data_IF_948989933818
#
_entry.id   IF_948989933818
#
_cell.length_a   1.000
_cell.length_b   1.000
_cell.length_c   1.000
_cell.angle_alpha   90.00
_cell.angle_beta   90.00
_cell.angle_gamma   90.00
#
_symmetry.space_group_name_H-M   'P 1'
#
loop_
_entity.id
_entity.type
_entity.pdbx_description
1 polymer ?
#
# COMPACT_ATOMS: atom_id res chain seq x y z
N UNK A 1 9.54 -6.53 -9.18
CA UNK A 1 9.20 -5.58 -8.63
C UNK A 1 9.39 -4.43 -7.34
N UNK A 2 9.66 -3.09 -7.73
CA UNK A 2 10.25 -2.02 -6.43
C UNK A 2 9.86 -0.88 -6.88
N UNK A 3 10.13 0.22 -6.34
CA UNK A 3 9.58 1.28 -6.15
C UNK A 3 9.86 1.82 -7.10
N UNK A 4 11.14 1.06 -8.06
CA UNK A 4 11.42 2.28 -8.95
C UNK A 4 11.28 1.88 -10.09
N UNK A 5 10.48 0.58 -10.36
CA UNK A 5 9.99 0.02 -11.63
C UNK A 5 9.36 1.07 -12.75
N UNK A 6 8.75 1.74 -12.19
CA UNK A 6 7.91 2.93 -13.33
C UNK A 6 8.42 4.25 -12.69
N UNK A 7 8.10 5.29 -13.60
CA UNK A 7 8.66 6.77 -13.38
C UNK A 7 7.33 7.39 -12.68
N UNK A 8 7.30 7.84 -11.62
CA UNK A 8 6.64 8.76 -11.04
C UNK A 8 6.14 10.39 -11.75
N UNK A 9 7.27 10.75 -12.20
CA UNK A 9 7.16 12.00 -13.04
C UNK A 9 6.50 12.32 -14.21
N UNK A 10 6.38 11.52 -15.07
CA UNK A 10 5.37 10.90 -15.85
C UNK A 10 4.04 10.74 -15.84
N UNK A 11 3.96 10.14 -14.73
CA UNK A 11 2.18 9.62 -14.29
C UNK A 11 2.24 7.94 -14.53
N UNK A 12 3.44 7.47 -15.48
CA UNK A 12 3.47 6.19 -15.55
C UNK A 12 3.40 5.12 -14.21
N UNK A 13 3.74 5.02 -12.95
CA UNK A 13 3.46 4.59 -11.79
C UNK A 13 1.61 4.69 -11.72
N UNK A 14 1.35 6.01 -11.82
CA UNK A 14 -0.27 5.72 -11.62
C UNK A 14 -1.21 5.13 -12.27
N UNK A 15 -0.46 5.24 -13.93
CA UNK A 15 -1.38 4.74 -14.96
C UNK A 15 -1.59 3.37 -14.74
N UNK A 16 -0.66 2.80 -14.57
CA UNK A 16 0.31 0.94 -14.25
C UNK A 16 -0.74 0.93 -13.38
N UNK A 17 -0.71 1.17 -12.44
CA UNK A 17 -1.95 1.37 -11.04
C UNK A 17 -3.43 1.21 -11.52
N UNK A 18 -3.64 2.22 -12.08
CA UNK A 18 -5.38 2.10 -12.42
C UNK A 18 -5.88 1.24 -13.36
N UNK A 19 -4.79 0.36 -14.53
CA UNK A 19 -4.93 -0.31 -15.24
C UNK A 19 -5.16 -1.49 -14.21
N UNK A 20 -4.43 -1.56 -12.97
CA UNK A 20 -4.18 -3.02 -12.06
C UNK A 20 -5.63 -2.96 -11.65
N UNK A 21 -6.08 -1.61 -10.93
CA UNK A 21 -7.25 -1.43 -10.02
C UNK A 21 -8.39 -1.58 -10.91
N UNK A 22 -8.72 -1.54 -11.86
CA UNK A 22 -9.23 -1.75 -13.52
C UNK A 22 -9.77 -3.20 -13.60
N UNK A 23 -8.59 -3.84 -14.14
CA UNK A 23 -8.50 -5.30 -13.65
C UNK A 23 -9.01 -6.02 -13.00
N UNK A 24 -8.59 -5.89 -11.76
CA UNK A 24 -9.23 -6.42 -10.51
C UNK A 24 -10.84 -6.29 -10.36
N UNK A 25 -11.08 -5.02 -10.79
CA UNK A 25 -12.27 -4.74 -10.60
C UNK A 25 -13.62 -5.63 -11.55
N UNK A 26 -12.89 -5.66 -12.60
CA UNK A 26 -13.62 -6.30 -13.80
C UNK A 26 -13.50 -7.82 -13.22
N UNK A 27 -12.43 -8.53 -12.72
CA UNK A 27 -12.42 -9.71 -12.25
C UNK A 27 -13.11 -10.11 -11.07
N UNK A 28 -13.58 -8.98 -10.67
CA UNK A 28 -14.30 -9.63 -9.34
C UNK A 28 -16.05 -9.49 -9.69
N UNK A 29 -15.63 -8.58 -10.56
CA UNK A 29 -17.72 -8.45 -11.28
C UNK A 29 -17.84 -9.61 -11.94
N UNK A 30 -17.11 -10.13 -12.76
CA UNK A 30 -16.81 -11.58 -13.26
C UNK A 30 -17.34 -12.38 -12.33
N UNK A 31 -16.21 -13.00 -11.18
CA UNK A 31 -16.40 -13.36 -10.41
C UNK A 31 -17.72 -14.01 -9.50
N UNK A 32 -18.01 -12.83 -9.27
CA UNK A 32 -19.57 -12.56 -8.59
C UNK A 32 -20.71 -12.75 -9.68
N UNK A 33 -20.64 -12.79 -11.10
CA UNK A 33 -21.78 -13.44 -12.06
C UNK A 33 -21.48 -14.85 -11.94
N UNK A 34 -20.27 -15.92 -11.87
CA UNK A 34 -20.19 -16.82 -11.82
C UNK A 34 -21.33 -18.07 -10.80
N UNK A 35 -21.63 -19.05 -11.33
CA UNK A 35 -22.16 -20.11 -10.45
C UNK A 35 -21.01 -20.33 -9.37
N UNK A 36 -21.47 -20.96 -8.37
CA UNK A 36 -20.80 -21.28 -7.11
C UNK A 36 -19.38 -22.40 -7.80
N UNK A 37 -20.44 -23.37 -8.14
CA UNK A 37 -18.90 -24.46 -8.96
C UNK A 37 -17.81 -23.94 -9.39
N UNK A 38 -17.81 -22.86 -10.02
CA UNK A 38 -17.01 -22.38 -10.77
C UNK A 38 -15.83 -21.83 -10.08
N UNK A 39 -16.05 -20.69 -8.48
CA UNK A 39 -15.80 -20.07 -7.71
C UNK A 39 -14.35 -20.32 -7.66
N UNK A 40 -13.74 -21.41 -7.01
CA UNK A 40 -12.30 -21.82 -6.83
C UNK A 40 -11.90 -21.39 -8.12
N UNK A 41 -12.27 -22.79 -8.83
CA UNK A 41 -11.29 -22.58 -10.49
C UNK A 41 -11.17 -21.11 -11.01
N UNK A 42 -11.94 -20.26 -10.97
CA UNK A 42 -11.89 -19.18 -11.31
C UNK A 42 -10.91 -17.93 -10.82
N UNK A 43 -11.22 -18.38 -9.12
CA UNK A 43 -10.27 -18.11 -7.82
C UNK A 43 -8.53 -17.88 -7.95
N UNK A 44 -8.64 -19.29 -8.28
CA UNK A 44 -7.33 -19.73 -8.26
C UNK A 44 -6.22 -19.44 -9.56
N UNK A 45 -6.85 -19.18 -10.61
CA UNK A 45 -6.47 -19.81 -11.91
C UNK A 45 -6.66 -17.58 -12.41
N UNK A 46 -7.98 -17.17 -11.87
CA UNK A 46 -7.76 -15.17 -12.84
C UNK A 46 -7.92 -14.49 -11.97
N UNK A 47 -8.32 -14.61 -10.56
CA UNK A 47 -8.92 -13.55 -9.63
C UNK A 47 -7.65 -13.47 -8.69
N UNK A 48 -6.98 -14.51 -8.18
CA UNK A 48 -6.15 -14.39 -7.18
C UNK A 48 -4.61 -14.05 -7.85
N UNK A 49 -3.98 -14.55 -9.08
CA UNK A 49 -3.15 -13.46 -9.71
C UNK A 49 -3.50 -12.27 -9.87
N UNK A 50 -4.32 -11.57 -10.28
CA UNK A 50 -4.29 -10.47 -10.04
C UNK A 50 -5.02 -9.85 -9.11
N UNK A 51 -5.44 -9.95 -8.02
CA UNK A 51 -5.54 -9.75 -6.57
C UNK A 51 -4.04 -9.27 -6.30
N UNK A 52 -3.44 -10.33 -6.67
CA UNK A 52 -1.92 -10.30 -5.82
C UNK A 52 -1.03 -9.09 -6.84
N UNK A 53 -1.08 -9.34 -7.96
CA UNK A 53 -0.12 -8.25 -9.06
C UNK A 53 -0.95 -6.90 -8.47
N UNK A 54 -1.99 -6.68 -8.20
CA UNK A 54 -2.42 -5.29 -8.37
C UNK A 54 -2.30 -5.04 -6.59
N UNK A 55 -2.14 -5.75 -6.04
CA UNK A 55 -2.08 -5.22 -4.47
C UNK A 55 -0.63 -4.83 -4.46
N UNK A 56 0.61 -5.64 -5.33
CA UNK A 56 2.27 -5.08 -5.05
C UNK A 56 2.22 -3.73 -5.91
N UNK A 57 1.59 -3.76 -7.15
CA UNK A 57 1.85 -2.82 -7.80
C UNK A 57 1.15 -1.54 -7.20
N UNK A 58 0.45 -1.20 -6.30
CA UNK A 58 -0.49 -0.63 -5.74
C UNK A 58 0.80 -0.20 -4.56
N UNK A 59 1.55 -1.31 -3.74
CA UNK A 59 2.16 -1.18 -2.39
C UNK A 59 3.48 -0.52 -2.80
N UNK A 60 4.44 -1.03 -4.10
CA UNK A 60 5.57 -0.46 -4.29
C UNK A 60 5.27 0.64 -4.69
N UNK A 61 4.22 1.38 -5.20
CA UNK A 61 3.95 2.70 -6.10
C UNK A 61 3.50 3.67 -4.64
N UNK A 62 2.75 3.31 -3.42
CA UNK A 62 2.70 4.01 -1.95
C UNK A 62 4.44 3.86 -1.97
N UNK A 63 5.37 2.76 -1.58
CA UNK A 63 6.68 3.12 -1.18
C UNK A 63 7.42 4.11 -2.19
N UNK A 64 6.87 4.33 -3.27
CA UNK A 64 7.77 5.34 -4.14
C UNK A 64 7.30 6.77 -3.97
N UNK A 65 6.04 6.78 -3.56
CA UNK A 65 5.07 8.26 -3.00
C UNK A 65 5.86 8.72 -1.79
N UNK A 66 6.06 7.70 -0.83
CA UNK A 66 6.46 8.10 0.61
C UNK A 66 7.67 8.24 0.31
N UNK A 67 8.59 7.66 -0.38
CA UNK A 67 10.06 7.91 -0.50
C UNK A 67 11.02 9.61 -0.99
N UNK A 68 9.70 9.85 -2.06
CA UNK A 68 9.64 11.15 -3.13
C UNK A 68 9.12 12.23 -1.91
N UNK A 69 8.05 12.21 -1.41
CA UNK A 69 7.98 13.05 -0.87
C UNK A 69 8.34 13.35 0.54
N UNK A 70 8.90 12.10 1.71
CA UNK A 70 9.75 11.98 2.23
C UNK A 70 11.18 13.38 2.22
N UNK A 71 11.56 12.88 0.82
CA UNK A 71 12.87 13.53 0.65
C UNK A 71 12.55 15.17 0.32
N UNK A 72 11.02 15.24 -0.01
CA UNK A 72 10.61 17.17 0.51
C UNK A 72 10.10 17.32 1.67
N UNK A 73 11.00 16.80 2.42
CA UNK A 73 9.88 17.12 4.15
C UNK A 73 8.36 16.97 3.94
N UNK A 74 7.41 16.61 2.76
CA UNK A 74 6.26 17.13 2.88
C UNK A 74 5.58 15.31 3.94
N UNK A 75 5.00 16.33 4.81
CA UNK A 75 3.70 15.36 5.49
C UNK A 75 3.39 14.03 5.01
N UNK A 76 2.75 14.13 3.92
CA UNK A 76 1.98 13.29 3.14
C UNK A 76 2.54 12.29 2.80
N UNK A 77 3.91 12.21 3.01
CA UNK A 77 4.33 10.84 2.98
C UNK A 77 4.22 9.98 4.50
N UNK A 78 3.59 10.35 5.31
CA UNK A 78 3.03 9.35 6.44
C UNK A 78 1.93 8.59 5.99
N UNK A 79 0.86 9.35 5.07
CA UNK A 79 -0.26 9.10 4.49
C UNK A 79 0.37 7.56 3.74
N UNK A 80 1.12 8.00 2.74
CA UNK A 80 1.58 6.84 1.76
C UNK A 80 2.43 6.00 2.32
N UNK A 81 3.02 6.01 3.86
CA UNK A 81 3.79 4.62 4.72
C UNK A 81 2.27 4.14 5.53
N UNK A 82 1.59 4.81 5.64
CA UNK A 82 0.51 3.76 6.11
C UNK A 82 -0.49 2.93 5.38
N UNK A 83 -0.16 3.57 3.98
CA UNK A 83 -1.22 2.81 2.63
C UNK A 83 -0.38 1.56 2.51
N UNK A 84 1.30 1.69 2.67
CA UNK A 84 2.11 0.74 2.27
C UNK A 84 1.91 -0.17 3.06
N UNK A 85 2.18 -0.10 4.37
CA UNK A 85 1.73 -1.12 5.34
C UNK A 85 0.71 -1.73 5.44
N UNK A 86 -0.20 -0.90 4.92
CA UNK A 86 -1.74 -1.61 4.43
C UNK A 86 -2.29 -2.71 3.65
N UNK A 87 -1.17 -2.68 2.62
CA UNK A 87 -1.24 -3.29 1.17
C UNK A 87 -0.22 -4.30 1.95
N UNK A 88 0.84 -4.27 2.49
CA UNK A 88 1.33 -5.01 2.89
C UNK A 88 0.51 -5.94 3.70
N UNK A 89 0.35 -5.89 4.58
CA UNK A 89 -0.70 -6.86 5.21
C UNK A 89 -1.78 -7.37 4.49
N UNK A 90 -2.35 -6.79 3.49
CA UNK A 90 -3.31 -7.09 2.29
C UNK A 90 -2.95 -8.40 1.77
N UNK A 91 -1.70 -8.27 1.24
CA UNK A 91 -0.84 -9.08 0.82
C UNK A 91 -0.58 -10.79 1.49
N UNK A 92 -0.73 -10.82 2.50
CA UNK A 92 -0.71 -11.84 3.50
C UNK A 92 -2.06 -12.19 3.86
N UNK A 93 -2.53 -11.26 3.99
CA UNK A 93 -4.36 -11.73 3.82
C UNK A 93 -4.60 -12.63 2.12
N UNK A 94 -4.43 -11.98 1.22
CA UNK A 94 -4.20 -13.09 -0.32
C UNK A 94 -3.59 -14.07 -0.38
N UNK A 95 -2.43 -14.15 -0.03
CA UNK A 95 -2.04 -15.58 0.22
C UNK A 95 -2.55 -16.21 1.45
N UNK A 96 -3.11 -16.07 2.99
CA UNK A 96 -3.70 -16.82 3.67
C UNK A 96 -4.64 -17.25 2.89
N UNK A 97 -5.48 -16.69 2.34
CA UNK A 97 -7.19 -16.89 1.50
C UNK A 97 -6.36 -17.97 0.74
N UNK A 98 -5.32 -18.22 0.22
CA UNK A 98 -4.98 -19.08 -1.03
C UNK A 98 -4.94 -20.34 -0.54
N UNK A 99 -4.18 -20.72 0.73
CA UNK A 99 -3.68 -21.34 1.60
C UNK A 99 -4.71 -21.86 2.07
N UNK A 100 -5.45 -21.68 2.94
CA UNK A 100 -5.99 -22.08 4.16
C UNK A 100 -7.59 -22.17 3.73
N UNK A 101 -8.55 -21.26 3.16
CA UNK A 101 -9.18 -20.94 2.99
C UNK A 101 -10.31 -21.60 1.22
N UNK A 102 -9.26 -21.28 0.10
CA UNK A 102 -9.70 -21.43 -1.00
C UNK A 102 -9.81 -22.94 -1.07
N UNK A 103 -10.55 -23.92 -1.93
CA UNK A 103 -10.98 -25.22 -2.31
C UNK A 103 -10.65 -26.20 -0.65
N UNK A 104 -11.66 -25.28 0.37
CA UNK A 104 -11.34 -25.99 1.56
C UNK A 104 -9.85 -26.06 2.03
N UNK A 105 -8.78 -25.53 1.95
CA UNK A 105 -7.75 -26.04 1.68
C UNK A 105 -6.56 -26.63 1.06
N UNK A 106 -6.93 -27.01 0.27
CA UNK A 106 -6.69 -28.13 -0.37
C UNK A 106 -5.44 -27.35 -1.04
N UNK A 107 -4.89 -26.44 -1.62
CA UNK A 107 -3.59 -25.37 -1.93
C UNK A 107 -3.22 -25.24 -0.52
N UNK A 108 -3.27 -25.68 0.20
CA UNK A 108 -1.87 -25.22 1.57
C UNK A 108 -0.54 -25.73 1.76
N UNK A 109 0.50 -24.03 1.53
CA UNK A 109 1.12 -24.11 1.53
C UNK A 109 2.27 -23.98 0.28
N UNK A 110 1.12 -24.01 -1.02
CA UNK A 110 1.63 -23.58 -2.64
C UNK A 110 1.89 -22.12 -2.47
N UNK A 111 1.67 -21.24 -1.65
CA UNK A 111 1.47 -19.78 -1.34
C UNK A 111 2.65 -19.45 -0.51
N UNK A 112 3.66 -20.00 0.31
CA UNK A 112 4.43 -19.54 0.96
C UNK A 112 6.07 -19.59 1.16
N UNK A 113 6.10 -19.59 -0.58
CA UNK A 113 7.30 -18.63 -1.09
C UNK A 113 7.18 -16.99 -0.81
N UNK A 114 8.58 -16.95 -0.20
CA UNK A 114 8.43 -15.55 -0.34
C UNK A 114 8.83 -14.20 -1.74
N UNK A 115 7.84 -13.36 -1.57
CA UNK A 115 7.65 -12.29 -2.83
C UNK A 115 7.83 -11.07 -2.68
N UNK A 116 7.92 -10.91 -1.49
CA UNK A 116 8.23 -8.74 -1.33
C UNK A 116 9.16 -8.51 -0.64
N UNK A 117 10.26 -7.99 -0.71
CA UNK A 117 11.52 -7.78 -0.06
C UNK A 117 12.67 -8.79 -0.92
N UNK A 118 11.81 -10.03 -1.79
CA UNK A 118 12.82 -10.95 -2.64
C UNK A 118 13.75 -10.62 -3.24
N UNK A 119 15.65 -10.97 -2.99
CA UNK A 119 16.50 -10.20 -3.59
C UNK A 119 17.35 -11.51 -4.85
N UNK A 120 17.14 -12.60 -4.61
CA UNK A 120 18.35 -13.65 -5.17
C UNK A 120 17.48 -14.60 -4.16
N UNK A 121 18.31 -15.80 -4.74
CA UNK A 121 17.59 -17.91 -4.25
C UNK A 121 18.05 -18.27 -3.53
N UNK A 122 19.16 -16.87 -2.84
CA UNK A 122 20.03 -17.20 -1.70
C UNK A 122 20.09 -16.61 -0.26
N UNK A 123 18.54 -15.80 -0.57
CA UNK A 123 17.93 -14.84 0.36
C UNK A 123 18.13 -15.72 1.69
N UNK A 124 18.46 -15.61 2.97
CA UNK A 124 18.45 -15.71 3.86
C UNK A 124 17.31 -15.66 5.03
N UNK A 125 16.62 -14.75 4.45
CA UNK A 125 15.02 -14.25 5.14
C UNK A 125 13.79 -15.44 5.12
N UNK A 126 13.17 -15.31 5.90
CA UNK A 126 12.34 -16.90 5.94
C UNK A 126 10.92 -15.91 5.41
N UNK A 127 10.46 -15.10 5.54
CA UNK A 127 9.11 -14.60 5.63
C UNK A 127 9.87 -12.72 4.54
N UNK A 128 7.91 -12.67 4.12
CA UNK A 128 8.13 -11.08 3.29
C UNK A 128 8.35 -9.86 4.54
N UNK A 129 9.58 -9.25 3.95
CA UNK A 129 9.24 -8.00 4.38
C UNK A 129 8.97 -6.39 4.51
N UNK A 130 8.14 -5.65 4.87
CA UNK A 130 7.54 -4.82 4.61
C UNK A 130 8.97 -3.68 3.82
N UNK A 131 8.33 -3.02 2.55
CA UNK A 131 9.52 -2.45 2.09
C UNK A 131 9.70 -1.61 2.77
N UNK A 132 11.15 -0.60 2.85
CA UNK A 132 11.65 0.37 3.81
C UNK A 132 10.71 1.79 3.85
N UNK A 133 10.13 2.30 4.52
CA UNK A 133 9.41 3.46 4.46
C UNK A 133 10.12 4.61 5.46
N UNK A 134 9.56 5.88 5.51
CA UNK A 134 10.26 7.24 5.84
C UNK A 134 8.82 7.66 6.34
N UNK A 135 9.39 8.29 7.82
CA UNK A 135 8.31 9.15 8.11
C UNK A 135 8.97 10.36 8.63
N UNK A 136 7.75 11.48 7.84
CA UNK A 136 8.19 12.90 8.68
C UNK A 136 7.88 13.45 9.93
N UNK A 137 8.46 13.86 11.15
CA UNK A 137 7.93 13.78 12.23
C UNK A 137 8.51 15.30 12.77
N UNK A 138 7.92 15.81 13.28
CA UNK A 138 7.64 17.28 13.95
C UNK A 138 9.12 17.77 14.40
N UNK A 139 9.96 17.17 14.44
CA UNK A 139 11.52 17.37 14.82
C UNK A 139 12.60 17.81 13.35
N UNK A 140 11.80 17.14 12.05
CA UNK A 140 12.29 16.90 11.10
C UNK A 140 12.13 18.58 9.99
N UNK A 141 11.80 19.73 10.89
CA UNK A 141 11.04 20.56 10.36
C UNK A 141 10.27 20.25 9.33
N UNK A 142 9.03 20.61 8.85
CA UNK A 142 8.08 20.33 7.61
C UNK A 142 8.46 22.14 7.11
N UNK A 143 9.05 22.06 6.50
CA UNK A 143 9.11 23.31 5.16
C UNK A 143 7.93 23.60 5.20
N UNK A 144 7.44 24.17 5.54
CA UNK A 144 5.97 25.22 4.96
C UNK A 144 6.35 25.91 4.06
N UNK A 145 6.43 25.61 2.35
CA UNK A 145 6.80 26.59 1.64
C UNK A 145 5.55 27.46 0.93
N UNK A 146 5.23 28.35 0.97
CA UNK A 146 4.38 29.12 0.05
C UNK A 146 4.37 28.29 -1.38
N UNK A 147 3.69 28.55 -1.79
CA UNK A 147 3.54 28.00 -3.58
C UNK A 147 2.09 29.22 -4.07
N UNK A 148 2.66 30.20 -4.56
CA UNK A 148 1.59 30.92 -5.68
C UNK A 148 0.50 31.32 -4.80
N UNK A 149 1.81 32.29 -3.21
CA UNK A 149 0.18 33.10 -2.34
C UNK A 149 -0.42 32.21 -1.53
N UNK A 150 -0.14 30.65 -1.85
CA UNK A 150 -1.13 29.14 -0.93
C UNK A 150 -0.12 29.22 0.19
N UNK A 151 -0.31 29.01 1.21
CA UNK A 151 0.31 27.84 2.24
C UNK A 151 -0.83 27.27 2.69
N UNK A 152 -0.37 25.86 2.55
CA UNK A 152 -1.40 24.29 3.10
C UNK A 152 -0.47 23.96 3.83
N UNK A 153 -0.90 24.17 5.30
CA UNK A 153 -0.98 23.43 6.58
C UNK A 153 -1.99 22.56 6.72
N UNK A 154 -1.72 21.43 7.10
CA UNK A 154 -2.26 19.94 7.72
C UNK A 154 -2.67 20.31 9.24
N UNK A 155 -3.67 20.68 10.05
CA UNK A 155 -3.31 20.31 11.31
C UNK A 155 -2.79 19.50 12.13
N UNK A 156 -2.14 18.25 11.65
CA UNK A 156 -1.37 17.63 12.55
C UNK A 156 -0.26 17.88 12.58
N UNK A 157 0.22 18.93 11.53
CA UNK A 157 1.81 19.02 11.30
C UNK A 157 2.14 20.69 12.03
N UNK A 158 1.54 21.06 13.19
CA UNK A 158 1.48 22.20 13.71
C UNK A 158 2.97 22.36 14.60
N UNK A 159 3.59 23.21 14.59
CA UNK A 159 4.99 23.31 15.13
C UNK A 159 4.99 23.76 16.79
N UNK A 160 3.31 23.85 16.94
CA UNK A 160 3.52 24.41 18.43
C UNK A 160 1.82 24.38 18.48
N UNK A 161 1.27 23.96 20.03
CA UNK A 161 0.09 23.86 20.41
C UNK A 161 0.35 24.28 21.63
N UNK A 162 -1.14 25.10 22.62
CA UNK A 162 -0.97 25.68 23.58
C UNK A 162 -2.76 24.71 24.10
N UNK A 163 -2.23 24.11 25.01
CA UNK A 163 -3.68 23.40 25.19
C UNK A 163 -4.65 24.64 26.64
N UNK A 164 -5.69 24.24 26.52
CA UNK A 164 -6.59 25.33 27.62
C UNK A 164 -6.29 24.29 29.23
N UNK A 165 -6.97 25.36 30.31
CA UNK A 165 -6.72 24.85 31.24
C UNK A 165 -7.61 23.38 31.31
N UNK A 166 -9.17 23.36 30.62
CA UNK A 166 -10.13 22.09 31.03
C UNK A 166 -10.17 21.90 29.32
N UNK A 167 -9.28 21.84 28.56
CA UNK A 167 -9.26 21.31 27.27
C UNK A 167 -8.25 21.42 26.64
N UNK A 168 -8.06 19.79 25.58
CA UNK A 168 -6.53 19.69 25.35
C UNK A 168 -7.03 18.97 23.52
N UNK A 169 -6.05 19.59 22.86
CA UNK A 169 -5.92 19.34 21.38
C UNK A 169 -5.33 17.47 21.34
N UNK A 170 -6.25 17.41 20.81
CA UNK A 170 -6.08 15.80 20.52
C UNK A 170 -6.66 15.59 19.03
N UNK A 171 -5.29 15.13 18.00
CA UNK A 171 -5.47 14.66 16.79
C UNK A 171 -6.67 13.07 16.67
N UNK A 172 -7.73 13.58 16.14
CA UNK A 172 -8.46 12.14 15.50
C UNK A 172 -7.99 11.75 14.52
N UNK A 173 -7.45 10.50 14.39
CA UNK A 173 -7.02 9.94 13.15
C UNK A 173 -8.39 9.56 12.26
N UNK A 174 -7.81 9.66 10.95
CA UNK A 174 -9.04 9.40 9.77
C UNK A 174 -10.43 10.74 9.88
N UNK A 175 -10.60 11.66 10.18
CA UNK A 175 -11.22 12.40 10.41
C UNK A 175 -10.55 13.73 9.97
N UNK A 176 -10.02 13.66 8.33
CA UNK A 176 -9.71 14.18 6.87
C UNK A 176 -9.85 14.03 6.14
#
# INVERSE_FOLDING_TARGET
LDKNTYSLENGEWQEVVNQYLQLEADALRQYNSLPASYHDAYRQIILFPIELMSNLHQMYFAQAQNHALYKQGNPKANVWADECERLFKRDSLICDYYNHKMAGGKWNGMMTQKHIGYKSWNDDFEKDTCPELFRVTSKDGVIISENNGVVEIEAPYYSSKTDAAEAKWTEIPFMG
#
